data_IF_550119580550
#
_entry.id   IF_550119580550
#
_cell.length_a   1.000
_cell.length_b   1.000
_cell.length_c   1.000
_cell.angle_alpha   90.00
_cell.angle_beta   90.00
_cell.angle_gamma   90.00
#
_symmetry.space_group_name_H-M   'P 1'
#
loop_
_entity.id
_entity.type
_entity.pdbx_description
1 polymer ?
#
# COMPACT_ATOMS: atom_id res chain seq x y z
N UNK A 1 -22.82 3.18 -4.17
CA UNK A 1 -22.57 1.25 -4.17
C UNK A 1 -22.90 0.77 -5.05
N UNK A 2 -22.34 -0.06 -6.08
CA UNK A 2 -22.65 -0.57 -6.96
C UNK A 2 -23.45 -1.82 -6.19
N UNK A 3 -24.44 -2.02 -7.10
CA UNK A 3 -25.83 -3.38 -6.84
C UNK A 3 -24.72 -4.75 -6.31
N UNK A 4 -25.60 -5.37 -5.06
CA UNK A 4 -25.18 -6.28 -4.69
C UNK A 4 -24.59 -7.71 -5.80
N UNK A 5 -25.51 -7.62 -6.78
CA UNK A 5 -25.11 -8.60 -7.98
C UNK A 5 -23.88 -8.76 -8.27
N UNK A 6 -23.72 -7.43 -8.75
CA UNK A 6 -22.59 -6.95 -9.63
C UNK A 6 -21.41 -7.24 -8.48
N UNK A 7 -21.45 -7.24 -7.45
CA UNK A 7 -19.96 -7.67 -6.52
C UNK A 7 -20.33 -8.80 -6.19
N UNK A 8 -21.16 -9.21 -6.28
CA UNK A 8 -21.01 -11.01 -6.32
C UNK A 8 -20.34 -11.55 -7.70
N UNK A 9 -20.64 -11.03 -8.41
CA UNK A 9 -19.47 -11.22 -10.05
C UNK A 9 -17.66 -10.90 -10.00
N UNK A 10 -17.46 -9.56 -8.97
CA UNK A 10 -16.54 -9.97 -8.96
C UNK A 10 -15.54 -10.89 -7.84
N UNK A 11 -16.28 -10.83 -7.11
CA UNK A 11 -15.75 -12.27 -6.04
C UNK A 11 -15.85 -13.19 -6.57
N UNK A 12 -16.49 -13.53 -7.44
CA UNK A 12 -16.62 -15.15 -8.44
C UNK A 12 -15.95 -15.30 -9.19
N UNK A 13 -15.39 -13.74 -9.80
CA UNK A 13 -14.28 -14.29 -11.10
C UNK A 13 -12.71 -13.91 -10.14
N UNK A 14 -12.67 -13.56 -9.05
CA UNK A 14 -11.30 -13.16 -8.25
C UNK A 14 -11.09 -14.27 -7.40
N UNK A 15 -12.08 -15.27 -7.21
CA UNK A 15 -11.93 -16.12 -5.93
C UNK A 15 -11.50 -17.71 -6.45
N UNK A 16 -11.74 -17.65 -7.83
CA UNK A 16 -11.47 -18.84 -8.95
C UNK A 16 -9.72 -19.67 -8.76
N UNK A 17 -9.64 -20.27 -8.08
CA UNK A 17 -8.29 -20.68 -8.02
C UNK A 17 -7.40 -21.06 -9.47
N UNK A 18 -6.38 -20.31 -9.87
CA UNK A 18 -5.39 -20.25 -11.01
C UNK A 18 -5.94 -19.16 -11.83
N UNK A 19 -6.90 -18.35 -11.65
CA UNK A 19 -7.28 -17.28 -12.53
C UNK A 19 -6.65 -16.23 -11.66
N UNK A 20 -5.38 -16.23 -11.88
CA UNK A 20 -4.56 -14.53 -11.55
C UNK A 20 -4.61 -13.02 -11.81
N UNK A 21 -4.44 -12.20 -11.30
CA UNK A 21 -4.35 -10.96 -11.83
C UNK A 21 -4.33 -10.41 -13.42
N UNK A 22 -3.62 -11.62 -13.62
CA UNK A 22 -3.45 -11.18 -15.18
C UNK A 22 -4.28 -11.45 -16.25
N UNK A 23 -4.65 -12.82 -15.99
CA UNK A 23 -5.58 -13.15 -16.39
C UNK A 23 -7.00 -12.73 -16.45
N UNK A 24 -7.35 -12.46 -14.94
CA UNK A 24 -8.94 -11.24 -14.68
C UNK A 24 -8.51 -10.01 -15.51
N UNK A 25 -7.44 -9.82 -15.59
CA UNK A 25 -7.22 -7.96 -15.91
C UNK A 25 -8.03 -8.78 -17.78
N UNK A 26 -6.93 -9.91 -18.34
CA UNK A 26 -7.36 -10.27 -19.82
C UNK A 26 -8.90 -10.27 -20.13
N UNK A 27 -9.67 -11.17 -18.73
CA UNK A 27 -10.29 -10.65 -19.41
C UNK A 27 -12.18 -9.95 -19.39
N UNK A 28 -11.73 -9.37 -18.45
CA UNK A 28 -12.01 -7.67 -18.17
C UNK A 28 -11.94 -6.83 -19.51
N UNK A 29 -10.82 -6.60 -19.71
CA UNK A 29 -10.51 -5.85 -21.33
C UNK A 29 -11.31 -6.56 -22.22
N UNK A 30 -11.01 -7.85 -22.81
CA UNK A 30 -12.01 -8.69 -23.81
C UNK A 30 -13.76 -8.59 -23.71
N UNK A 31 -13.98 -8.37 -22.38
CA UNK A 31 -15.73 -9.09 -22.01
C UNK A 31 -16.39 -7.63 -21.25
N UNK A 32 -15.63 -6.82 -20.59
CA UNK A 32 -15.98 -6.11 -19.83
C UNK A 32 -16.07 -6.75 -18.43
N UNK A 33 -17.48 -6.20 -18.11
CA UNK A 33 -17.51 -6.78 -16.57
C UNK A 33 -18.08 -8.34 -16.36
N UNK A 34 -17.55 -8.73 -15.11
CA UNK A 34 -17.67 -9.88 -14.83
C UNK A 34 -18.95 -11.32 -15.25
N UNK A 35 -20.02 -10.30 -15.77
CA UNK A 35 -21.67 -10.62 -15.91
C UNK A 35 -21.67 -11.16 -17.34
N UNK A 36 -20.41 -10.35 -18.10
CA UNK A 36 -20.66 -10.84 -19.53
C UNK A 36 -19.55 -11.49 -19.69
N UNK A 37 -18.40 -11.75 -18.70
CA UNK A 37 -17.31 -13.11 -18.89
C UNK A 37 -18.23 -14.05 -17.97
N UNK A 38 -18.86 -14.49 -17.50
CA UNK A 38 -19.16 -15.58 -17.27
C UNK A 38 -20.38 -15.61 -18.46
N UNK A 39 -21.60 -14.95 -19.16
CA UNK A 39 -22.10 -15.14 -19.83
C UNK A 39 -21.75 -15.69 -21.39
N UNK A 40 -20.35 -15.00 -21.46
CA UNK A 40 -19.41 -15.73 -22.72
C UNK A 40 -19.17 -17.18 -22.82
N UNK A 41 -19.22 -18.06 -24.27
CA UNK A 41 -18.93 -19.25 -24.31
C UNK A 41 -17.94 -19.76 -24.26
N UNK A 42 -17.34 -21.09 -23.99
CA UNK A 42 -16.13 -21.63 -23.63
C UNK A 42 -15.11 -21.44 -24.52
N UNK A 43 -15.39 -21.20 -26.37
CA UNK A 43 -14.53 -21.15 -27.41
C UNK A 43 -13.62 -19.69 -27.25
N UNK A 44 -14.78 -18.25 -26.54
CA UNK A 44 -14.31 -16.86 -26.71
C UNK A 44 -13.85 -16.56 -25.38
N UNK A 45 -13.99 -17.63 -24.48
CA UNK A 45 -12.61 -17.77 -23.21
C UNK A 45 -11.50 -18.11 -23.53
N UNK A 46 -11.54 -19.39 -23.97
CA UNK A 46 -10.41 -19.61 -24.43
C UNK A 46 -9.58 -19.05 -25.32
N UNK A 47 -10.07 -18.23 -26.07
CA UNK A 47 -9.18 -17.44 -27.00
C UNK A 47 -8.60 -16.46 -26.41
N UNK A 48 -9.04 -15.80 -24.95
CA UNK A 48 -8.25 -14.97 -24.40
C UNK A 48 -7.36 -15.62 -23.27
N UNK A 49 -7.83 -16.70 -22.81
CA UNK A 49 -6.88 -17.01 -21.16
C UNK A 49 -6.83 -18.57 -21.41
N UNK A 50 -6.70 -19.42 -22.48
CA UNK A 50 -6.49 -20.51 -23.01
C UNK A 50 -7.69 -21.32 -22.49
N UNK A 51 -7.59 -22.50 -23.22
CA UNK A 51 -8.80 -24.16 -22.90
C UNK A 51 -8.73 -24.01 -21.62
N UNK A 52 -7.53 -24.78 -20.64
CA UNK A 52 -7.29 -25.17 -19.78
C UNK A 52 -8.01 -24.26 -18.42
N UNK A 53 -7.64 -22.49 -18.98
CA UNK A 53 -8.13 -21.73 -17.62
C UNK A 53 -9.62 -21.15 -18.24
N UNK A 54 -10.09 -21.44 -18.99
CA UNK A 54 -11.69 -21.45 -19.18
C UNK A 54 -12.49 -22.42 -18.74
N UNK A 55 -11.79 -23.60 -19.23
CA UNK A 55 -12.38 -25.19 -18.19
C UNK A 55 -12.65 -24.87 -16.92
N UNK A 56 -11.29 -24.00 -16.50
CA UNK A 56 -11.79 -23.68 -14.55
C UNK A 56 -12.43 -22.47 -13.93
N UNK A 57 -12.53 -21.44 -15.28
CA UNK A 57 -13.57 -20.42 -14.92
C UNK A 57 -14.93 -20.50 -14.95
N UNK A 58 -15.24 -21.61 -15.53
CA UNK A 58 -16.85 -22.28 -16.28
C UNK A 58 -17.19 -23.11 -14.97
N UNK A 59 -16.04 -24.10 -14.22
CA UNK A 59 -16.88 -24.96 -13.98
C UNK A 59 -16.24 -25.23 -12.36
N UNK A 60 -15.93 -23.72 -11.90
CA UNK A 60 -15.24 -23.94 -10.26
C UNK A 60 -16.77 -23.80 -9.78
N UNK A 61 -16.95 -24.31 -8.75
CA UNK A 61 -17.84 -23.66 -7.59
C UNK A 61 -17.28 -22.95 -6.43
N UNK A 62 -17.61 -21.55 -6.79
CA UNK A 62 -16.82 -20.95 -5.60
C UNK A 62 -17.72 -19.85 -4.27
N UNK A 63 -18.86 -20.92 -4.75
CA UNK A 63 -20.11 -20.12 -3.95
C UNK A 63 -19.80 -19.39 -2.51
N UNK A 64 -19.23 -20.70 -1.63
CA UNK A 64 -19.45 -20.49 -0.25
C UNK A 64 -18.06 -19.38 -0.38
N UNK A 65 -17.33 -19.17 -0.99
CA UNK A 65 -15.86 -17.94 -0.76
C UNK A 65 -16.98 -16.74 -0.83
N UNK A 66 -17.59 -17.22 -2.10
CA UNK A 66 -18.44 -15.25 -2.25
C UNK A 66 -18.84 -14.71 -1.37
N UNK A 67 -19.96 -15.75 -0.63
CA UNK A 67 -21.08 -15.82 0.49
C UNK A 67 -20.08 -15.20 1.54
N UNK A 68 -18.48 -15.73 2.19
CA UNK A 68 -17.82 -15.48 3.27
C UNK A 68 -18.00 -14.02 3.05
N UNK A 69 -17.45 -13.84 1.92
CA UNK A 69 -16.39 -12.34 1.76
C UNK A 69 -17.56 -11.28 1.30
N UNK A 70 -19.15 -12.15 0.92
CA UNK A 70 -20.25 -10.82 1.12
C UNK A 70 -20.36 -10.43 2.86
N UNK A 71 -20.27 -11.69 3.80
CA UNK A 71 -20.88 -11.54 4.69
C UNK A 71 -19.54 -10.62 5.72
N UNK A 72 -18.36 -10.91 4.97
CA UNK A 72 -17.48 -10.00 5.88
C UNK A 72 -17.38 -8.47 5.79
N UNK A 73 -17.75 -7.67 4.29
CA UNK A 73 -18.44 -6.99 4.16
C UNK A 73 -19.59 -6.27 4.79
N UNK A 74 -20.57 -6.76 4.96
CA UNK A 74 -21.51 -6.58 6.05
C UNK A 74 -21.06 -5.57 7.24
N UNK A 75 -19.78 -5.60 7.87
CA UNK A 75 -19.39 -4.73 8.95
C UNK A 75 -19.11 -3.25 8.34
N UNK A 76 -19.45 -2.64 9.22
CA UNK A 76 -19.68 -1.00 9.11
C UNK A 76 -18.37 -0.12 8.52
N UNK A 77 -17.26 -0.75 9.13
CA UNK A 77 -15.31 -0.44 8.71
C UNK A 77 -15.21 -1.30 7.44
N UNK A 78 -16.08 -2.20 6.67
CA UNK A 78 -15.44 -3.25 5.95
C UNK A 78 -15.99 -2.33 4.61
N UNK A 79 -15.52 -3.20 3.11
CA UNK A 79 -15.59 -2.85 2.28
C UNK A 79 -14.46 -3.33 1.08
N UNK A 80 -15.75 -3.72 -0.03
CA UNK A 80 -14.84 -4.56 -1.24
C UNK A 80 -15.05 -3.64 -2.19
N UNK A 81 -13.77 -2.97 -2.65
CA UNK A 81 -13.52 -1.77 -3.85
C UNK A 81 -12.90 -2.72 -5.43
N UNK A 82 -13.84 -2.71 -6.25
CA UNK A 82 -13.41 -2.96 -7.50
C UNK A 82 -13.31 -2.42 -8.18
N UNK A 83 -12.54 -2.14 -9.64
CA UNK A 83 -12.20 -1.60 -10.91
C UNK A 83 -13.35 -0.98 -11.40
N UNK A 84 -14.37 -1.08 -11.32
CA UNK A 84 -15.27 -0.49 -11.66
C UNK A 84 -16.10 0.81 -10.81
N UNK A 85 -15.41 0.68 -9.25
CA UNK A 85 -15.72 1.09 -8.31
C UNK A 85 -15.52 2.89 -8.70
N UNK A 86 -16.13 3.84 -8.69
CA UNK A 86 -15.67 5.53 -8.45
C UNK A 86 -14.94 5.46 -7.08
N UNK A 87 -14.59 4.78 -5.79
CA UNK A 87 -13.72 4.86 -4.81
C UNK A 87 -12.19 4.12 -5.23
N UNK A 88 -12.21 3.40 -6.37
CA UNK A 88 -11.37 2.45 -6.77
C UNK A 88 -9.68 3.79 -6.42
N UNK A 89 -8.68 3.31 -5.94
CA UNK A 89 -7.78 4.07 -6.22
C UNK A 89 -7.24 4.34 -7.35
N UNK A 90 -7.24 6.07 -7.87
CA UNK A 90 -6.95 6.14 -9.27
C UNK A 90 -5.22 6.28 -9.69
N UNK A 91 -4.75 6.21 -8.47
CA UNK A 91 -2.98 6.00 -8.79
C UNK A 91 -2.63 4.28 -8.94
N UNK A 92 -3.46 3.66 -8.65
CA UNK A 92 -3.68 2.30 -8.88
C UNK A 92 -3.79 1.68 -10.34
N UNK A 93 -4.19 3.02 -10.51
CA UNK A 93 -5.15 2.37 -12.44
C UNK A 93 -3.64 2.69 -13.02
N UNK A 94 -2.73 3.28 -12.70
CA UNK A 94 -2.04 3.74 -13.02
C UNK A 94 -0.90 2.77 -13.16
N UNK A 95 -1.01 1.41 -12.80
CA UNK A 95 0.24 0.49 -12.62
C UNK A 95 -0.09 -0.20 -13.73
N UNK A 96 0.62 -1.70 -14.18
CA UNK A 96 0.73 -2.17 -15.25
C UNK A 96 -0.21 -3.42 -14.75
N UNK A 97 -0.33 -3.63 -13.51
CA UNK A 97 -1.01 -4.87 -12.87
C UNK A 97 -1.91 -4.45 -11.85
N UNK A 98 -3.04 -3.08 -11.83
CA UNK A 98 -4.14 -3.41 -10.90
C UNK A 98 -4.70 -4.15 -10.29
N UNK A 99 -5.18 -4.36 -8.90
CA UNK A 99 -5.96 -5.67 -8.74
C UNK A 99 -7.40 -5.67 -9.23
N UNK A 100 -8.08 -6.60 -9.45
CA UNK A 100 -9.37 -6.33 -9.79
C UNK A 100 -10.50 -6.33 -8.17
N UNK A 101 -10.18 -6.73 -7.27
CA UNK A 101 -10.95 -6.09 -6.39
C UNK A 101 -9.62 -6.01 -4.88
N UNK A 102 -9.94 -4.70 -4.21
CA UNK A 102 -9.58 -4.77 -3.15
C UNK A 102 -10.53 -4.87 -1.53
N UNK A 103 -9.77 -5.45 -0.73
CA UNK A 103 -10.47 -5.63 0.93
C UNK A 103 -9.99 -4.48 1.48
N UNK A 104 -11.13 -3.50 2.08
CA UNK A 104 -10.40 -2.40 2.67
C UNK A 104 -11.20 -2.78 4.03
N UNK A 105 -10.44 -2.24 5.30
CA UNK A 105 -10.95 -2.07 6.45
C UNK A 105 -10.41 -0.95 6.60
N UNK A 106 -11.64 0.15 7.13
CA UNK A 106 -11.22 1.70 7.90
C UNK A 106 -11.89 2.60 6.75
N UNK A 107 -11.41 3.60 6.71
CA UNK A 107 -11.12 4.52 5.87
C UNK A 107 -11.16 4.45 4.37
N UNK A 108 -12.19 4.20 3.84
CA UNK A 108 -12.02 4.38 2.30
C UNK A 108 -11.78 5.36 1.84
N UNK A 109 -12.30 6.68 2.00
CA UNK A 109 -11.70 8.24 1.56
C UNK A 109 -10.15 8.23 1.46
N UNK A 110 -9.52 7.77 2.36
CA UNK A 110 -7.77 7.39 2.45
C UNK A 110 -7.39 6.86 1.05
N UNK A 111 -7.64 6.15 0.42
CA UNK A 111 -7.63 5.68 -0.92
C UNK A 111 -7.51 6.81 -2.33
N UNK A 112 -8.22 8.16 -2.20
CA UNK A 112 -8.07 8.96 -2.97
C UNK A 112 -7.02 10.01 -2.92
N UNK A 113 -6.27 9.76 -1.31
CA UNK A 113 -5.59 10.94 -1.00
C UNK A 113 -3.89 10.96 -1.83
N UNK A 114 -3.48 11.88 -1.89
CA UNK A 114 -1.79 12.02 -2.06
C UNK A 114 -0.97 11.45 -0.76
N UNK A 115 -0.54 10.58 -1.52
CA UNK A 115 0.76 9.99 -0.31
C UNK A 115 1.77 8.79 -0.55
N UNK A 116 2.66 9.11 0.41
CA UNK A 116 4.23 8.90 0.52
C UNK A 116 4.39 7.42 1.01
N UNK A 117 5.52 6.74 0.33
CA UNK A 117 5.49 5.46 0.75
C UNK A 117 6.61 5.37 1.78
N UNK A 118 6.98 4.82 2.79
CA UNK A 118 7.83 4.92 3.91
C UNK A 118 7.99 3.30 4.33
N UNK A 119 9.30 3.06 3.83
CA UNK A 119 9.67 2.15 3.90
C UNK A 119 11.44 1.24 4.09
N UNK A 120 11.72 -0.35 4.82
CA UNK A 120 12.91 0.01 5.14
C UNK A 120 13.62 -1.56 6.14
N UNK A 121 14.19 -1.42 6.46
CA UNK A 121 14.49 -2.95 7.45
C UNK A 121 13.77 -3.37 8.21
N UNK A 122 13.55 -4.56 8.46
CA UNK A 122 12.70 -5.08 9.31
C UNK A 122 13.36 -5.66 10.86
N UNK A 123 14.60 -4.99 10.57
CA UNK A 123 15.84 -5.29 11.94
C UNK A 123 16.58 -3.82 11.18
N UNK A 124 15.89 -2.50 12.25
CA UNK A 124 16.32 -1.38 11.87
C UNK A 124 17.44 -1.30 13.01
N UNK A 125 17.72 0.28 13.37
CA UNK A 125 18.59 0.55 14.00
C UNK A 125 17.95 1.36 15.08
N UNK A 126 17.74 1.87 16.47
CA UNK A 126 16.97 2.50 16.79
C UNK A 126 17.15 4.27 16.35
N UNK A 127 17.92 4.37 15.69
CA UNK A 127 18.01 5.61 14.93
C UNK A 127 17.40 5.27 13.78
N UNK A 128 17.04 4.46 12.73
CA UNK A 128 16.50 4.11 11.95
C UNK A 128 15.16 4.28 12.42
N UNK A 129 14.37 3.47 13.57
CA UNK A 129 12.87 3.82 14.09
C UNK A 129 12.85 5.26 14.00
N UNK A 130 13.58 6.16 15.09
CA UNK A 130 13.70 7.69 15.10
C UNK A 130 13.11 8.07 13.92
N UNK A 131 13.84 8.26 12.71
CA UNK A 131 13.82 8.41 11.13
C UNK A 131 12.74 8.43 11.16
N UNK A 132 12.67 7.32 10.66
CA UNK A 132 11.09 6.76 10.33
C UNK A 132 9.66 7.48 10.95
N UNK A 133 9.67 7.73 12.38
CA UNK A 133 8.62 7.99 13.01
C UNK A 133 8.54 9.47 13.00
N UNK A 134 10.16 10.27 12.71
CA UNK A 134 9.94 12.03 12.27
C UNK A 134 9.27 12.56 10.75
N UNK A 135 10.20 11.40 10.29
CA UNK A 135 9.49 11.41 8.93
C UNK A 135 7.85 11.99 8.38
N UNK A 136 7.68 10.28 8.81
CA UNK A 136 6.37 9.93 9.08
C UNK A 136 5.36 11.01 9.48
N UNK A 137 5.81 11.27 10.82
CA UNK A 137 4.88 12.55 11.48
C UNK A 137 4.87 13.68 11.05
N UNK A 138 6.01 14.09 9.91
CA UNK A 138 5.90 15.43 9.50
C UNK A 138 5.50 15.45 8.15
N UNK A 139 5.36 14.46 7.10
CA UNK A 139 4.75 14.13 6.08
C UNK A 139 3.69 14.21 6.65
N UNK A 140 2.90 13.41 7.75
CA UNK A 140 1.58 13.68 7.68
C UNK A 140 0.82 14.64 8.10
N UNK A 141 1.21 15.41 8.87
CA UNK A 141 1.18 17.04 9.21
C UNK A 141 1.54 18.25 7.72
N UNK A 142 2.39 17.69 6.56
CA UNK A 142 2.34 18.56 5.37
C UNK A 142 1.19 18.08 5.01
N UNK A 143 0.12 16.97 4.92
CA UNK A 143 -1.20 16.76 4.49
C UNK A 143 -0.74 15.61 3.31
N UNK A 144 0.16 14.54 3.78
CA UNK A 144 0.61 13.48 3.22
C UNK A 144 0.13 12.06 3.97
N UNK A 145 -0.42 10.88 3.38
CA UNK A 145 -1.20 10.39 3.72
C UNK A 145 0.06 9.34 3.52
N UNK A 146 0.80 8.78 4.58
CA UNK A 146 1.70 7.62 5.23
C UNK A 146 1.42 6.12 4.59
N UNK A 147 2.13 5.56 3.50
CA UNK A 147 1.91 4.43 3.08
C UNK A 147 2.40 3.33 3.63
N UNK A 148 2.90 1.84 3.93
CA UNK A 148 3.72 0.70 4.02
C UNK A 148 3.11 -0.21 4.02
N UNK A 149 3.80 -1.19 4.38
CA UNK A 149 3.55 -2.71 4.55
C UNK A 149 3.27 -3.33 5.64
N UNK A 150 3.06 -3.07 6.88
CA UNK A 150 2.86 -3.38 8.15
C UNK A 150 3.82 -4.37 8.32
N UNK A 151 5.35 -4.23 8.15
CA UNK A 151 6.12 -5.50 8.29
C UNK A 151 6.71 -4.84 10.14
N UNK A 152 7.59 -5.71 10.36
CA UNK A 152 8.52 -5.32 11.28
C UNK A 152 9.37 -4.29 10.92
N UNK A 153 9.91 -3.58 12.55
CA UNK A 153 10.95 -2.17 11.96
C UNK A 153 10.19 -1.12 11.16
N UNK A 154 11.00 -0.65 10.24
CA UNK A 154 10.85 0.52 9.68
C UNK A 154 8.94 1.29 9.33
N UNK A 155 8.63 -0.31 9.24
CA UNK A 155 7.17 -0.18 8.37
C UNK A 155 6.15 0.28 9.45
N UNK A 156 6.57 -0.66 10.42
CA UNK A 156 5.73 -0.26 11.66
C UNK A 156 5.72 1.31 12.46
N UNK A 157 7.29 1.82 12.33
CA UNK A 157 7.38 2.86 12.79
C UNK A 157 7.04 3.89 12.31
N UNK A 158 6.74 4.04 10.43
CA UNK A 158 6.43 5.05 9.84
C UNK A 158 4.92 5.02 10.17
N UNK A 159 3.85 3.92 10.14
CA UNK A 159 2.61 3.98 10.67
C UNK A 159 2.41 4.70 11.76
N UNK A 160 3.62 4.01 12.79
CA UNK A 160 3.18 4.58 14.33
C UNK A 160 3.59 6.39 14.55
N UNK A 161 4.29 7.01 13.70
CA UNK A 161 5.22 8.52 13.19
C UNK A 161 3.79 9.28 13.14
N UNK A 162 3.05 8.62 12.17
CA UNK A 162 1.78 9.33 10.99
C UNK A 162 0.63 9.26 12.06
N UNK A 163 0.31 7.92 12.91
CA UNK A 163 -0.32 8.02 14.20
C UNK A 163 -0.18 9.18 15.30
N UNK A 164 0.73 9.52 15.94
CA UNK A 164 1.37 10.03 16.77
C UNK A 164 1.20 11.37 16.46
N UNK A 165 1.02 11.76 14.87
CA UNK A 165 0.79 13.09 14.60
C UNK A 165 -0.59 13.43 14.45
N UNK A 166 -1.38 12.36 14.62
CA UNK A 166 -3.12 12.84 13.76
C UNK A 166 -2.96 12.79 12.77
N UNK A 167 -2.14 11.94 11.80
CA UNK A 167 -2.30 11.88 10.45
C UNK A 167 -3.03 10.67 9.88
N UNK A 168 -2.84 10.60 8.83
CA UNK A 168 -3.61 9.71 7.72
C UNK A 168 -2.45 8.39 7.52
N UNK A 169 -3.27 7.22 7.58
CA UNK A 169 -1.90 5.99 7.54
C UNK A 169 -2.65 5.08 6.43
N UNK A 170 -2.40 4.52 5.48
CA UNK A 170 -2.98 3.01 4.81
C UNK A 170 -1.74 1.83 4.75
N UNK A 171 -2.37 0.89 5.45
CA UNK A 171 -1.13 -0.42 5.45
C UNK A 171 -1.97 -1.48 4.26
N UNK A 172 -1.28 -1.73 3.27
CA UNK A 172 -1.37 -2.94 2.42
C UNK A 172 -0.62 -4.09 3.00
N UNK A 173 -1.48 -4.80 3.35
CA UNK A 173 -1.06 -6.40 3.78
C UNK A 173 -0.76 -7.25 2.57
N UNK A 174 0.03 -8.37 2.88
CA UNK A 174 0.44 -9.59 2.08
C UNK A 174 -0.37 -10.63 2.22
N UNK A 175 -1.55 -10.66 3.06
CA UNK A 175 -2.69 -11.58 3.62
C UNK A 175 -3.84 -11.38 3.31
N UNK A 176 -4.68 -12.49 3.53
CA UNK A 176 -6.50 -12.00 3.85
C UNK A 176 -6.02 -10.93 4.71
N UNK A 177 -7.23 -9.99 4.55
CA UNK A 177 -7.65 -8.57 5.65
C UNK A 177 -7.74 -9.41 7.02
N UNK A 178 -8.42 -10.78 6.75
CA UNK A 178 -8.79 -11.67 8.20
C UNK A 178 -7.55 -11.97 9.29
N UNK A 179 -6.91 -11.83 8.40
CA UNK A 179 -4.65 -12.05 9.04
C UNK A 179 -4.23 -11.04 9.35
N UNK A 180 -4.15 -10.71 10.18
CA UNK A 180 -3.24 -9.51 10.39
C UNK A 180 -1.52 -10.19 10.90
N UNK A 181 -0.58 -10.30 10.04
CA UNK A 181 0.58 -9.94 9.99
C UNK A 181 1.67 -9.25 9.99
N UNK A 182 2.62 -9.21 10.62
CA UNK A 182 3.36 -10.17 11.69
C UNK A 182 2.13 -9.80 13.64
N UNK A 183 1.91 -11.20 14.25
CA UNK A 183 1.65 -10.80 15.35
C UNK A 183 2.05 -9.81 15.80
N UNK A 184 2.59 -9.58 16.32
CA UNK A 184 3.53 -8.38 16.89
C UNK A 184 2.75 -7.12 16.89
N UNK A 185 2.75 -6.74 15.73
CA UNK A 185 2.08 -5.72 14.96
C UNK A 185 0.53 -5.50 14.97
N UNK A 186 -0.47 -6.32 15.68
CA UNK A 186 -1.21 -6.57 15.27
C UNK A 186 -2.61 -5.68 16.21
N UNK A 187 -1.99 -5.08 17.27
CA UNK A 187 -2.76 -4.24 18.32
C UNK A 187 -2.94 -2.42 17.11
N UNK A 188 -1.07 -2.19 16.78
CA UNK A 188 -1.17 -1.34 15.66
C UNK A 188 -2.09 -1.20 14.15
N UNK A 189 -2.25 -2.48 13.84
CA UNK A 189 -3.07 -3.09 12.71
C UNK A 189 -4.43 -2.50 12.94
N UNK A 190 -4.70 -3.29 14.17
CA UNK A 190 -6.26 -2.51 14.88
C UNK A 190 -6.17 -0.96 14.69
N UNK A 191 -5.40 -0.59 15.24
CA UNK A 191 -5.23 1.21 15.29
C UNK A 191 -5.60 1.84 14.08
N UNK A 192 -4.74 1.32 12.98
CA UNK A 192 -5.14 1.65 11.15
C UNK A 192 -6.30 1.26 11.09
N UNK A 193 -7.15 0.47 11.00
CA UNK A 193 -8.58 0.19 10.92
C UNK A 193 -9.45 1.02 11.48
N UNK A 194 -8.92 1.21 12.31
CA UNK A 194 -9.77 2.71 12.85
C UNK A 194 -9.87 4.06 13.12
N UNK A 195 -8.66 4.47 12.46
CA UNK A 195 -7.70 5.68 12.30
C UNK A 195 -7.41 6.46 10.92
N UNK A 196 -7.16 4.94 9.98
CA UNK A 196 -6.49 5.05 8.73
C UNK A 196 -7.34 3.94 7.96
N UNK A 197 -6.69 3.06 7.24
CA UNK A 197 -7.04 1.86 6.30
C UNK A 197 -6.30 1.04 6.19
N UNK A 198 -6.74 -0.24 6.17
CA UNK A 198 -5.98 -1.42 6.16
C UNK A 198 -6.29 -1.87 4.82
N UNK A 199 -5.36 -2.47 3.81
CA UNK A 199 -5.89 -2.53 2.31
C UNK A 199 -5.14 -4.02 1.90
N UNK A 200 -6.04 -4.84 1.35
CA UNK A 200 -5.71 -6.14 1.17
C UNK A 200 -6.31 -6.75 -0.96
N UNK A 201 -5.18 -7.31 -1.31
CA UNK A 201 -5.61 -7.71 -2.64
C UNK A 201 -5.94 -9.30 -2.45
N UNK A 202 -5.89 -9.46 -1.61
CA UNK A 202 -5.98 -11.08 -1.14
C UNK A 202 -6.94 -11.52 -0.77
N UNK A 203 -7.71 -12.65 -1.08
CA UNK A 203 -8.96 -13.08 -0.41
C UNK A 203 -8.92 -13.34 0.96
N UNK A 204 -9.88 -13.76 1.71
CA UNK A 204 -9.73 -14.37 2.99
C UNK A 204 -9.48 -15.43 3.29
N UNK A 205 -8.36 -15.14 4.51
CA UNK A 205 -7.86 -16.62 4.89
C UNK A 205 -7.10 -16.62 4.30
N UNK A 206 -6.26 -16.00 3.68
CA UNK A 206 -5.09 -16.19 2.75
C UNK A 206 -3.64 -16.01 3.35
N UNK A 207 -3.11 -16.89 4.12
CA UNK A 207 -2.21 -17.11 4.73
C UNK A 207 -0.84 -16.13 4.73
N UNK A 208 -0.35 -16.13 5.48
CA UNK A 208 1.24 -15.36 5.12
C UNK A 208 2.89 -16.15 4.82
N UNK A 209 2.58 -15.97 3.06
CA UNK A 209 3.47 -16.63 2.18
C UNK A 209 4.21 -15.75 1.63
N UNK A 210 5.51 -16.02 1.66
CA UNK A 210 6.84 -15.15 0.54
C UNK A 210 6.59 -14.34 -0.23
N UNK A 211 5.90 -15.46 -1.03
CA UNK A 211 5.07 -14.92 -2.65
C UNK A 211 4.19 -13.71 -2.52
N UNK A 212 3.64 -13.39 -1.94
CA UNK A 212 2.79 -12.30 -1.50
C UNK A 212 3.27 -11.14 -1.07
N UNK A 213 4.19 -10.82 -0.19
CA UNK A 213 5.07 -10.00 -0.15
C UNK A 213 5.98 -9.26 -0.60
N UNK A 214 6.72 -9.73 -1.94
CA UNK A 214 7.01 -8.96 -3.08
C UNK A 214 5.54 -8.13 -3.84
N UNK A 215 4.70 -9.25 -4.11
CA UNK A 215 3.43 -9.23 -4.64
C UNK A 215 2.70 -7.72 -4.07
N UNK A 216 2.42 -7.77 -3.16
CA UNK A 216 1.69 -6.37 -2.47
C UNK A 216 2.66 -5.42 -2.25
N UNK A 217 3.93 -5.17 -2.66
CA UNK A 217 4.79 -4.12 -2.71
C UNK A 217 4.72 -3.01 -3.84
N UNK A 218 4.57 -3.98 -4.81
CA UNK A 218 4.23 -3.14 -5.82
C UNK A 218 2.31 -1.81 -5.72
N UNK A 219 1.59 -2.30 -5.17
CA UNK A 219 0.57 -1.47 -4.61
C UNK A 219 1.10 -0.69 -3.41
N UNK A 220 1.68 -0.75 -2.57
CA UNK A 220 2.39 0.16 -1.68
C UNK A 220 3.03 1.68 -3.15
N UNK A 221 3.99 1.04 -3.53
CA UNK A 221 4.66 1.95 -4.81
C UNK A 221 3.84 2.85 -5.42
N UNK A 222 2.84 1.84 -6.08
CA UNK A 222 2.11 2.23 -6.72
C UNK A 222 0.83 3.31 -6.06
N UNK A 223 0.58 3.69 -5.05
CA UNK A 223 -0.27 4.31 -4.64
C UNK A 223 0.29 5.25 -3.96
N UNK A 224 1.35 5.29 -3.80
CA UNK A 224 2.17 6.64 -3.35
C UNK A 224 2.93 7.03 -4.42
N UNK A 225 3.15 8.91 -4.51
CA UNK A 225 4.01 10.00 -5.01
C UNK A 225 5.37 9.33 -5.10
N UNK A 226 5.90 8.81 -4.09
CA UNK A 226 7.57 8.77 -4.31
C UNK A 226 7.44 7.64 -2.48
N UNK A 227 8.74 6.69 -2.70
CA UNK A 227 8.70 5.55 -2.10
C UNK A 227 10.38 6.51 -1.35
N UNK A 228 10.36 6.20 0.62
CA UNK A 228 11.05 6.72 1.22
C UNK A 228 11.76 5.44 1.72
N UNK A 229 13.11 5.10 1.47
CA UNK A 229 13.86 4.11 2.44
C UNK A 229 14.61 4.50 3.25
N UNK A 230 14.56 4.83 4.56
CA UNK A 230 15.16 4.57 5.62
C UNK A 230 15.97 3.84 6.32
N UNK A 231 16.33 2.39 6.08
CA UNK A 231 17.47 2.22 6.07
C UNK A 231 17.45 0.39 5.43
N UNK A 232 18.04 0.10 4.98
CA UNK A 232 18.20 -1.15 3.77
C UNK A 232 19.58 -1.92 4.04
N UNK A 233 19.56 -3.07 4.07
CA UNK A 233 21.01 -3.76 3.39
C UNK A 233 20.84 -4.10 1.79
N UNK A 234 21.84 -4.72 1.16
CA UNK A 234 21.81 -4.73 0.15
C UNK A 234 21.04 -5.70 -0.66
N UNK A 235 20.26 -6.50 0.42
CA UNK A 235 19.29 -8.34 0.86
C UNK A 235 17.92 -7.68 0.77
N UNK A 236 17.80 -6.19 1.20
CA UNK A 236 16.82 -5.44 2.09
C UNK A 236 15.04 -5.52 1.27
N UNK A 237 14.33 -6.63 1.22
CA UNK A 237 12.54 -6.59 0.53
C UNK A 237 12.18 -4.82 0.41
N UNK A 238 13.03 -3.94 0.80
CA UNK A 238 12.64 -2.83 0.77
C UNK A 238 12.95 -2.32 -0.62
N UNK A 239 14.20 -2.47 -1.08
CA UNK A 239 14.59 -2.25 -2.51
C UNK A 239 13.95 -3.04 -3.47
N UNK A 240 13.18 -4.02 -3.38
CA UNK A 240 12.24 -3.97 -3.93
C UNK A 240 10.97 -3.42 -4.53
N UNK A 241 10.70 -2.68 -3.36
CA UNK A 241 9.80 -1.50 -3.61
C UNK A 241 10.28 -0.33 -4.14
N UNK A 242 11.37 0.10 -3.57
CA UNK A 242 12.20 1.31 -4.36
C UNK A 242 12.39 1.14 -5.76
N UNK A 243 12.89 -0.18 -6.20
CA UNK A 243 12.43 -0.31 -8.01
C UNK A 243 11.53 -0.73 -8.67
N UNK A 244 10.23 -1.06 -7.92
CA UNK A 244 8.78 -1.02 -8.18
C UNK A 244 8.51 0.60 -8.29
N UNK A 245 8.58 1.40 -7.46
CA UNK A 245 8.52 2.62 -7.65
C UNK A 245 9.10 3.32 -8.89
N UNK A 246 10.24 3.17 -9.13
CA UNK A 246 10.79 3.52 -10.33
C UNK A 246 10.21 3.18 -11.68
N UNK A 247 10.29 1.50 -11.88
CA UNK A 247 9.78 0.98 -12.68
C UNK A 247 8.02 1.72 -13.15
N UNK A 248 7.46 2.44 -11.74
CA UNK A 248 6.02 3.25 -12.24
C UNK A 248 5.78 4.60 -12.37
N UNK A 249 7.49 5.01 -12.56
CA UNK A 249 7.52 6.60 -12.36
C UNK A 249 7.45 7.32 -11.67
N UNK A 250 7.37 6.44 -10.24
CA UNK A 250 7.73 7.40 -8.68
C UNK A 250 8.44 7.87 -7.96
N UNK A 251 9.13 8.78 -7.83
CA UNK A 251 9.94 9.18 -6.88
C UNK A 251 10.87 8.08 -6.25
N UNK A 252 12.00 8.29 -5.92
CA UNK A 252 12.37 7.27 -4.56
C UNK A 252 13.32 8.49 -4.10
N UNK A 253 13.46 8.35 -2.90
CA UNK A 253 14.06 8.68 -1.43
C UNK A 253 14.91 7.74 -1.18
N UNK A 254 16.36 8.58 -0.41
CA UNK A 254 17.24 7.45 0.40
C UNK A 254 17.87 8.57 1.58
N UNK A 255 17.27 7.81 2.84
CA UNK A 255 18.24 8.66 3.92
C UNK A 255 19.52 7.72 3.87
N UNK A 256 20.91 8.42 3.71
CA UNK A 256 22.00 8.48 3.84
C UNK A 256 22.56 8.04 5.35
N UNK A 257 23.47 7.28 5.51
CA UNK A 257 23.85 6.74 6.81
C UNK A 257 25.39 6.52 7.02
N UNK A 258 26.15 5.80 7.90
CA UNK A 258 27.07 5.96 7.91
C UNK A 258 27.94 4.46 6.90
N UNK A 259 28.83 4.88 6.35
CA UNK A 259 29.33 3.47 5.20
C UNK A 259 29.59 2.28 5.99
N UNK A 260 29.92 2.37 7.39
CA UNK A 260 30.58 1.08 8.27
C UNK A 260 29.25 0.57 8.19
N UNK A 261 27.94 1.07 8.01
CA UNK A 261 26.76 0.62 8.56
C UNK A 261 26.22 -0.48 7.49
N UNK A 262 25.71 -1.80 7.79
CA UNK A 262 25.25 -2.67 7.33
C UNK A 262 23.66 -2.15 6.71
N UNK A 263 22.81 -1.54 7.12
CA UNK A 263 22.04 -1.11 7.29
C UNK A 263 21.50 0.69 6.16
N UNK A 264 22.78 1.14 5.94
CA UNK A 264 22.80 2.23 4.93
C UNK A 264 23.49 1.47 3.32
N UNK A 265 24.40 0.26 3.39
CA UNK A 265 24.16 0.20 2.07
C UNK A 265 23.26 0.51 1.00
N UNK A 266 21.82 -0.48 1.66
CA UNK A 266 20.68 -0.42 0.56
C UNK A 266 20.36 0.73 -0.29
N UNK A 267 20.49 1.89 1.27
CA UNK A 267 20.48 3.13 0.58
C UNK A 267 21.28 4.20 -0.08
N UNK A 268 22.70 3.74 0.19
CA UNK A 268 23.76 4.06 -0.39
C UNK A 268 23.45 4.08 -1.93
N UNK A 269 22.95 2.45 -2.31
CA UNK A 269 23.19 2.09 -3.52
C UNK A 269 21.85 2.46 -4.22
N UNK A 270 20.59 2.76 -3.67
CA UNK A 270 19.49 3.46 -4.36
C UNK A 270 19.94 4.72 -4.59
N UNK A 271 21.25 5.44 -3.94
CA UNK A 271 21.54 7.47 -4.10
C UNK A 271 22.70 6.95 -5.40
N UNK A 272 23.03 5.77 -5.57
CA UNK A 272 23.72 5.74 -6.57
C UNK A 272 23.51 5.51 -8.19
N UNK A 273 22.28 4.40 -7.72
CA UNK A 273 21.32 4.56 -8.38
C UNK A 273 20.60 5.51 -9.47
N UNK A 274 20.37 6.80 -8.61
CA UNK A 274 19.69 8.11 -8.39
C UNK A 274 18.52 8.47 -7.98
N UNK A 275 18.13 7.45 -6.51
CA UNK A 275 17.78 8.09 -5.91
C UNK A 275 17.83 9.20 -5.48
N UNK A 276 16.63 10.17 -4.87
CA UNK A 276 17.49 11.29 -3.96
C UNK A 276 18.04 11.09 -2.40
N UNK A 277 18.94 11.87 -2.44
CA UNK A 277 19.60 11.44 -1.21
C UNK A 277 18.52 12.75 -0.77
N UNK A 278 18.00 12.23 1.01
CA UNK A 278 17.56 12.87 1.78
C UNK A 278 17.62 12.94 3.07
N UNK A 279 18.12 14.55 3.69
CA UNK A 279 18.46 14.35 5.18
C UNK A 279 16.60 15.49 5.86
N UNK A 280 16.52 15.96 5.27
CA UNK A 280 15.12 16.48 5.97
C UNK A 280 13.59 16.19 5.12
N UNK A 281 12.95 16.62 5.80
CA UNK A 281 11.53 16.53 5.29
C UNK A 281 11.13 17.14 3.73
N UNK A 282 11.72 18.10 4.20
CA UNK A 282 11.78 19.43 2.91
C UNK A 282 12.28 18.42 1.83
N UNK A 283 13.16 18.23 1.90
CA UNK A 283 14.07 17.98 0.53
C UNK A 283 12.72 16.49 -0.11
N UNK A 284 12.04 16.07 0.50
CA UNK A 284 11.22 15.19 0.04
C UNK A 284 9.83 15.85 -0.52
N UNK A 285 9.64 16.79 0.23
CA UNK A 285 8.16 18.30 -0.16
C UNK A 285 8.24 18.89 -1.80
N UNK A 286 10.11 19.09 -1.67
CA UNK A 286 10.33 20.20 -2.69
C UNK A 286 10.52 19.24 -3.86
N UNK A 287 11.40 18.02 -3.85
CA UNK A 287 10.81 17.03 -5.05
C UNK A 287 9.69 16.68 -5.57
N UNK A 288 8.62 16.32 -4.90
CA UNK A 288 7.63 16.19 -5.55
C UNK A 288 6.63 17.62 -5.67
N UNK A 289 7.58 18.54 -5.67
CA UNK A 289 6.69 19.94 -5.74
C UNK A 289 5.33 19.98 -5.01
N UNK A 290 5.49 19.61 -3.91
CA UNK A 290 4.17 19.50 -2.50
C UNK A 290 3.91 21.09 -2.00
N UNK A 291 2.78 21.39 -2.25
CA UNK A 291 2.33 22.47 -1.16
C UNK A 291 1.36 22.05 -0.42
N UNK A 292 2.22 22.68 1.12
CA UNK A 292 1.12 22.04 2.26
C UNK A 292 -0.02 23.15 2.00
N UNK A 293 -1.24 22.20 2.00
CA UNK A 293 -2.43 22.91 2.75
C UNK A 293 -2.21 23.96 3.70
N UNK A 294 -2.60 25.51 3.21
CA UNK A 294 -2.38 26.48 4.48
C UNK A 294 -3.30 26.28 5.22
N UNK A 295 -3.11 25.89 6.68
CA UNK A 295 -3.96 25.59 7.34
C UNK A 295 -3.23 24.87 8.60
N UNK A 296 -1.80 24.68 8.72
CA UNK A 296 -1.26 23.72 9.45
C UNK A 296 0.01 24.25 9.82
N UNK A 297 0.55 25.67 9.36
CA UNK A 297 1.70 26.25 9.37
C UNK A 297 2.01 26.83 11.01
N UNK A 298 2.58 26.46 11.62
CA UNK A 298 3.44 27.58 13.10
C UNK A 298 3.00 27.32 14.08
N UNK A 299 3.51 26.55 14.92
CA UNK A 299 3.47 27.00 16.83
C UNK A 299 4.64 26.96 16.94
N UNK A 300 5.85 26.90 16.02
CA UNK A 300 7.06 27.06 17.38
C UNK A 300 7.75 27.67 16.41
N UNK A 301 7.17 29.13 17.12
CA UNK A 301 8.26 30.57 16.96
C UNK A 301 7.79 31.08 18.09
N UNK A 302 7.63 30.59 19.37
CA UNK A 302 8.41 31.49 20.86
C UNK A 302 8.87 30.01 21.65
N UNK A 303 9.77 29.97 21.32
CA UNK A 303 11.33 30.25 22.42
C UNK A 303 11.86 31.29 22.56
N UNK A 304 11.60 32.19 23.14
CA UNK A 304 11.98 32.94 23.97
C UNK A 304 13.49 32.92 23.99
N UNK A 305 14.24 34.04 23.49
CA UNK A 305 15.43 34.43 23.79
C UNK A 305 15.88 34.55 25.08
N UNK A 306 16.72 34.10 25.95
CA UNK A 306 17.46 34.54 26.97
C UNK A 306 17.99 35.96 27.04
N UNK A 307 17.33 37.05 27.80
CA UNK A 307 17.94 38.23 28.80
C UNK A 307 19.43 37.72 28.93
N UNK A 308 20.42 38.77 28.76
CA UNK A 308 21.70 38.70 29.40
C UNK A 308 21.45 39.87 31.04
N UNK A 309 22.31 39.17 31.64
CA UNK A 309 22.10 39.82 32.80
C UNK A 309 22.60 40.85 32.76
N UNK A 310 22.14 41.97 33.74
CA UNK A 310 23.11 43.59 33.69
C UNK A 310 24.28 43.45 34.76
N UNK A 311 25.06 44.29 34.50
CA UNK A 311 26.21 45.24 34.37
C UNK A 311 26.21 45.00 35.76
#
# INVERSE_FOLDING_TARGET
MAPTASLAGWLRLTLIPGIGGERQRKLLGAFGLPETIFAAGQRALAEVIGEKAATVLLNTDNRHAVDRALAWADHPQHALITLADPTYPRALLQISDPPALLYVRGRVELLNTSAIAIVGSRNPTPQGIRNAENFAGALARAGLTVTSGLALGIDAAAHRGALAADGDTVAFVGTGIDRLYPASNHALALTIAERGAVVSEFPLATPPTAANFPRRNRLIAGFSRGALVVEATTESGSLITARLAVEQGREVFAIPGSIHSPQSRGCHKLIKQGAKLVETVQDVLDELAWTSVPGMADDESSASSPTPPPA
#
